data_IF_189799471591
#
_entry.id   IF_189799471591
#
_cell.length_a   1.000
_cell.length_b   1.000
_cell.length_c   1.000
_cell.angle_alpha   90.00
_cell.angle_beta   90.00
_cell.angle_gamma   90.00
#
_symmetry.space_group_name_H-M   'P 1'
#
loop_
_entity.id
_entity.type
_entity.pdbx_description
1 polymer ?
#
# COMPACT_ATOMS: atom_id res chain seq x y z
N UNK A 1 -56.40 6.38 -2.13
CA UNK A 1 -56.09 5.97 -3.72
C UNK A 1 -55.01 7.43 -3.63
N UNK A 2 -53.73 6.64 -4.25
CA UNK A 2 -52.65 7.27 -5.06
C UNK A 2 -51.33 6.10 -5.04
N UNK A 3 -51.18 5.38 -6.31
CA UNK A 3 -49.56 4.47 -6.09
C UNK A 3 -48.47 5.64 -6.15
N UNK A 4 -47.60 4.94 -5.30
CA UNK A 4 -46.24 4.85 -5.74
C UNK A 4 -45.38 5.84 -6.96
N UNK A 5 -44.39 5.66 -6.36
CA UNK A 5 -43.00 6.04 -7.31
C UNK A 5 -41.77 6.02 -6.37
N UNK A 6 -41.35 4.95 -6.40
CA UNK A 6 -39.86 4.50 -5.78
C UNK A 6 -38.57 5.32 -6.71
N UNK A 7 -37.75 6.25 -5.54
CA UNK A 7 -36.58 5.91 -6.10
C UNK A 7 -35.48 5.95 -4.68
N UNK A 8 -35.46 4.84 -5.04
CA UNK A 8 -33.96 4.21 -3.97
C UNK A 8 -32.57 4.06 -4.20
N UNK A 9 -32.27 5.52 -4.44
CA UNK A 9 -30.90 6.27 -4.69
C UNK A 9 -30.09 5.64 -3.47
N UNK A 10 -29.45 5.08 -3.76
CA UNK A 10 -28.27 4.54 -2.35
C UNK A 10 -26.74 5.93 -2.24
N UNK A 11 -26.90 6.62 -1.57
CA UNK A 11 -26.48 7.57 -0.78
C UNK A 11 -25.26 7.36 -0.23
N UNK A 12 -24.00 6.45 -1.06
CA UNK A 12 -23.01 6.57 -0.78
C UNK A 12 -22.37 7.50 0.51
N UNK A 13 -22.68 7.24 1.59
CA UNK A 13 -22.25 8.53 2.91
C UNK A 13 -21.02 8.43 2.90
N UNK A 14 -20.72 9.48 3.23
CA UNK A 14 -18.87 9.35 3.23
C UNK A 14 -18.75 9.18 4.50
N UNK A 15 -17.65 7.52 5.28
CA UNK A 15 -17.63 7.34 5.67
C UNK A 15 -16.87 8.15 7.12
N UNK A 16 -16.10 9.09 6.40
CA UNK A 16 -15.24 9.87 7.01
C UNK A 16 -15.47 11.42 6.78
N UNK A 17 -14.67 12.70 7.61
CA UNK A 17 -14.73 13.71 7.72
C UNK A 17 -13.68 14.16 6.85
N UNK A 18 -13.13 15.09 5.91
CA UNK A 18 -11.78 15.87 5.96
C UNK A 18 -10.85 15.45 6.77
N UNK A 19 -10.23 14.75 6.90
CA UNK A 19 -8.77 14.65 7.80
C UNK A 19 -7.49 15.15 7.78
N UNK A 20 -6.83 15.22 6.49
CA UNK A 20 -5.70 16.38 6.14
C UNK A 20 -5.41 16.92 7.12
N UNK A 21 -5.81 18.04 7.61
CA UNK A 21 -5.40 18.97 8.69
C UNK A 21 -5.32 18.45 9.90
N UNK A 22 -5.92 17.61 10.28
CA UNK A 22 -6.07 17.22 11.37
C UNK A 22 -4.38 16.11 11.44
N UNK A 23 -4.28 14.87 10.56
CA UNK A 23 -3.26 14.26 10.21
C UNK A 23 -1.63 15.28 10.23
N UNK A 24 -1.55 16.65 9.39
CA UNK A 24 -1.14 17.32 9.42
C UNK A 24 -0.35 18.29 10.76
N UNK A 25 -1.55 18.19 11.78
CA UNK A 25 -1.23 18.73 12.73
C UNK A 25 -0.68 17.84 13.70
N UNK A 26 -1.06 16.61 13.46
CA UNK A 26 -0.43 15.49 14.39
C UNK A 26 1.02 15.25 14.16
N UNK A 27 1.00 15.24 12.52
CA UNK A 27 2.37 15.41 12.10
C UNK A 27 3.81 16.24 13.07
N UNK A 28 3.09 17.52 12.73
CA UNK A 28 3.86 18.09 13.36
C UNK A 28 3.91 18.30 14.79
N UNK A 29 3.28 17.90 15.72
CA UNK A 29 3.02 17.92 17.34
C UNK A 29 3.76 16.57 18.06
N UNK A 30 3.89 15.15 16.76
CA UNK A 30 4.74 13.97 17.04
C UNK A 30 6.80 14.59 16.61
N UNK A 31 6.72 15.98 15.88
CA UNK A 31 7.57 16.65 15.26
C UNK A 31 8.31 15.19 14.26
N UNK A 32 7.44 14.78 13.76
CA UNK A 32 8.09 14.42 12.33
C UNK A 32 8.35 15.18 11.02
N UNK A 33 9.42 15.14 11.10
CA UNK A 33 10.29 15.84 9.44
C UNK A 33 9.87 15.07 8.34
N UNK A 34 9.22 15.67 7.81
CA UNK A 34 9.14 15.21 5.55
C UNK A 34 9.36 16.09 4.74
N UNK A 35 10.02 15.38 3.90
CA UNK A 35 10.19 16.63 2.71
C UNK A 35 8.63 16.57 2.44
N UNK A 36 8.97 18.54 1.63
CA UNK A 36 7.32 19.08 0.65
C UNK A 36 7.14 17.83 0.42
N UNK A 37 5.60 17.73 -0.13
CA UNK A 37 4.79 16.83 -0.26
C UNK A 37 4.60 15.54 -0.35
N UNK A 38 5.35 14.93 0.86
CA UNK A 38 5.59 13.85 1.15
C UNK A 38 3.85 13.61 1.63
N UNK A 39 3.53 14.63 2.77
CA UNK A 39 2.72 13.80 4.02
C UNK A 39 1.57 13.01 3.49
N UNK A 40 0.75 13.43 2.70
CA UNK A 40 -0.29 12.06 1.74
C UNK A 40 -0.09 10.97 1.31
N UNK A 41 1.34 10.75 1.09
CA UNK A 41 1.85 9.86 0.88
C UNK A 41 2.98 8.65 1.87
N UNK A 42 3.33 9.13 3.09
CA UNK A 42 3.84 8.67 4.16
C UNK A 42 3.54 7.20 4.72
N UNK A 43 2.31 7.71 4.76
CA UNK A 43 1.64 6.08 5.33
C UNK A 43 1.99 4.96 4.48
N UNK A 44 1.69 5.24 3.01
CA UNK A 44 1.56 4.17 1.99
C UNK A 44 2.96 3.99 1.90
N UNK A 45 3.87 4.66 1.63
CA UNK A 45 5.73 4.79 1.54
C UNK A 45 5.71 3.67 2.65
N UNK A 46 5.17 4.10 3.96
CA UNK A 46 5.64 3.06 5.58
C UNK A 46 4.87 1.44 5.53
N UNK A 47 3.85 1.93 4.93
CA UNK A 47 2.95 0.19 4.59
C UNK A 47 3.91 -0.85 3.54
N UNK A 48 4.22 0.08 2.57
CA UNK A 48 5.20 -0.52 1.65
C UNK A 48 6.42 -0.98 1.98
N UNK A 49 7.15 -0.12 2.80
CA UNK A 49 8.44 -0.40 3.08
C UNK A 49 8.30 -1.84 4.41
N UNK A 50 7.46 -1.71 4.94
CA UNK A 50 7.07 -2.53 6.49
C UNK A 50 6.83 -4.12 5.50
N UNK A 51 5.81 -3.87 4.35
CA UNK A 51 5.58 -5.43 3.72
C UNK A 51 6.67 -6.03 3.21
N UNK A 52 7.51 -5.09 1.85
CA UNK A 52 8.76 -6.00 1.90
C UNK A 52 9.99 -6.16 2.75
N UNK A 53 10.20 -5.99 3.76
CA UNK A 53 11.00 -6.05 4.74
C UNK A 53 10.66 -7.19 5.53
N UNK A 54 9.03 -7.74 5.50
CA UNK A 54 8.53 -8.68 6.33
C UNK A 54 8.92 -9.70 5.24
N UNK A 55 9.64 -10.06 3.95
CA UNK A 55 9.35 -10.64 2.94
C UNK A 55 7.97 -10.85 2.08
N UNK A 56 7.53 -9.79 1.83
CA UNK A 56 6.13 -9.53 1.09
C UNK A 56 6.49 -9.56 -0.55
N UNK A 57 5.57 -10.32 -1.31
CA UNK A 57 6.31 -10.45 -2.59
C UNK A 57 5.71 -9.01 -3.33
N UNK A 58 6.80 -8.62 -4.01
CA UNK A 58 6.67 -7.16 -4.66
C UNK A 58 5.68 -7.10 -6.06
N UNK A 59 5.24 -8.27 -6.17
CA UNK A 59 3.58 -8.34 -7.18
C UNK A 59 2.58 -8.40 -6.91
N UNK A 60 2.83 -8.95 -5.83
CA UNK A 60 1.41 -8.63 -4.99
C UNK A 60 1.23 -7.36 -3.91
N UNK A 61 2.61 -6.54 -3.85
CA UNK A 61 2.49 -5.11 -3.15
C UNK A 61 2.28 -4.12 -4.45
N UNK A 62 2.35 -4.27 -5.40
CA UNK A 62 1.66 -3.24 -7.09
C UNK A 62 0.84 -3.30 -7.11
N UNK A 63 -0.17 -5.07 -7.12
CA UNK A 63 -1.54 -5.04 -6.91
C UNK A 63 -2.31 -4.29 -5.47
N UNK A 64 -1.60 -4.30 -4.38
CA UNK A 64 -2.14 -3.76 -2.84
C UNK A 64 -2.02 -2.65 -3.28
N UNK A 65 -1.02 -1.83 -3.82
CA UNK A 65 -0.80 -0.51 -3.90
C UNK A 65 -1.80 0.20 -5.30
N UNK A 66 -2.35 -0.38 -6.18
CA UNK A 66 -2.67 -0.38 -7.29
C UNK A 66 -1.61 0.59 -8.14
N UNK A 67 -0.29 0.12 -8.72
CA UNK A 67 0.64 0.49 -9.32
C UNK A 67 0.41 -0.20 -10.94
N UNK A 68 0.08 1.27 -11.80
CA UNK A 68 -0.09 0.68 -12.88
C UNK A 68 1.51 -0.06 -13.52
N UNK A 69 2.40 0.47 -13.07
CA UNK A 69 3.79 -0.41 -13.88
C UNK A 69 4.79 -0.78 -12.57
N UNK A 70 5.25 -1.82 -12.51
CA UNK A 70 6.35 -2.57 -11.40
C UNK A 70 7.28 -1.47 -10.90
N UNK A 71 7.90 -0.38 -11.97
CA UNK A 71 8.57 -0.14 -11.89
C UNK A 71 8.69 1.36 -10.76
N UNK A 72 7.30 1.53 -10.66
CA UNK A 72 6.63 2.29 -8.79
C UNK A 72 6.81 1.85 -8.14
N UNK A 73 6.43 0.01 -7.54
CA UNK A 73 6.93 -0.63 -6.99
C UNK A 73 8.47 -1.06 -6.27
N UNK A 74 9.21 -0.95 -7.70
CA UNK A 74 10.82 -1.12 -7.21
C UNK A 74 11.60 -0.34 -6.51
N UNK A 75 11.18 0.64 -6.32
CA UNK A 75 11.46 1.94 -5.08
C UNK A 75 11.36 0.67 -3.96
N UNK A 76 10.32 -0.01 -3.88
CA UNK A 76 10.83 -0.90 -2.16
C UNK A 76 11.45 -1.99 -2.55
N UNK A 77 12.34 -2.28 -3.84
CA UNK A 77 12.96 -3.56 -3.82
C UNK A 77 13.79 -4.20 -2.96
N UNK A 78 14.51 -2.91 -2.61
CA UNK A 78 16.24 -3.18 -1.76
C UNK A 78 15.44 -3.45 -0.35
N UNK A 79 14.82 -2.94 0.29
CA UNK A 79 14.33 -3.30 1.55
C UNK A 79 13.80 -5.16 1.72
N UNK A 80 14.10 -5.52 0.95
CA UNK A 80 13.44 -7.35 0.47
C UNK A 80 14.78 -7.74 1.60
N UNK A 81 15.10 -8.74 1.97
CA UNK A 81 15.63 -9.47 2.77
C UNK A 81 16.20 -10.12 1.72
N UNK A 82 17.49 -10.32 1.85
CA UNK A 82 18.33 -11.56 1.02
C UNK A 82 17.62 -13.23 0.96
N UNK A 83 17.21 -13.39 0.05
CA UNK A 83 16.70 -14.65 0.05
C UNK A 83 17.62 -15.48 -0.83
N UNK A 84 19.18 -15.63 -1.16
CA UNK A 84 20.06 -16.20 -1.94
C UNK A 84 19.99 -17.62 -1.71
N UNK A 85 19.98 -17.66 -0.15
CA UNK A 85 20.05 -19.31 -0.03
C UNK A 85 18.55 -20.13 -0.94
N UNK A 86 17.31 -19.57 -1.30
CA UNK A 86 16.07 -19.75 -1.86
C UNK A 86 16.44 -20.24 -3.24
N UNK A 87 17.38 -19.73 -3.89
CA UNK A 87 17.59 -19.99 -5.07
C UNK A 87 17.90 -21.62 -5.22
N UNK A 88 19.29 -22.57 -4.43
CA UNK A 88 19.82 -23.77 -4.14
C UNK A 88 18.25 -24.26 -3.51
N UNK A 89 17.43 -24.25 -3.18
CA UNK A 89 16.08 -24.33 -2.67
C UNK A 89 15.06 -24.77 -4.13
N UNK A 90 14.98 -23.88 -4.60
CA UNK A 90 14.20 -23.84 -5.57
C UNK A 90 14.91 -24.21 -7.31
N UNK A 91 16.09 -24.79 -7.05
CA UNK A 91 16.63 -25.00 -8.77
C UNK A 91 15.81 -26.22 -8.72
N UNK A 92 15.36 -26.50 -10.38
CA UNK A 92 14.77 -27.40 -11.13
C UNK A 92 15.40 -28.63 -11.14
N UNK A 93 17.00 -28.73 -10.55
CA UNK A 93 17.58 -30.07 -10.47
C UNK A 93 17.74 -30.94 -9.80
N UNK A 94 17.09 -30.21 -8.74
CA UNK A 94 16.79 -31.07 -7.33
C UNK A 94 15.55 -31.94 -7.41
N UNK A 95 14.68 -31.80 -8.60
CA UNK A 95 13.24 -32.27 -8.70
C UNK A 95 13.54 -33.72 -9.98
N UNK A 96 14.79 -33.86 -10.12
CA UNK A 96 14.72 -34.47 -11.14
C UNK A 96 15.62 -35.47 -10.74
N UNK A 97 15.98 -36.49 -9.49
CA UNK A 97 16.27 -37.46 -9.26
C UNK A 97 15.24 -38.40 -8.97
#
# INVERSE_FOLDING_TARGET
MSKSSSTGAGHQQNVFSPCYEAFKRVCRKVKIELPKGQLPHVLRHTFASHFVMNGGNILTLQKILGHQSLMMTMRYAHLAPEHLGEAAKFNPLDKIE
#
